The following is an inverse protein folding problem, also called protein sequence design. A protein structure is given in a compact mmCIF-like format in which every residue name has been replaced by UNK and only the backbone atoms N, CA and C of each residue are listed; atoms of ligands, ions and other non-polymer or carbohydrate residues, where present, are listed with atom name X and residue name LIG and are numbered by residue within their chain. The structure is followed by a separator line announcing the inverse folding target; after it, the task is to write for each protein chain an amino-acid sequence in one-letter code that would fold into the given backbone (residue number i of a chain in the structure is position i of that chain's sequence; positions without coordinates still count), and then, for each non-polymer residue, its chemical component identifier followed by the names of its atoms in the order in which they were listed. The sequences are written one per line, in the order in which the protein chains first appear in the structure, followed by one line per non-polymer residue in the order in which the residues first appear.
data_IF_424239797861
#
_entry.id   IF_424239797861
#
_cell.length_a   1.000
_cell.length_b   1.000
_cell.length_c   1.000
_cell.angle_alpha   90.00
_cell.angle_beta   90.00
_cell.angle_gamma   90.00
#
_symmetry.space_group_name_H-M   'P 1'
#
loop_
_entity.id
_entity.type
_entity.pdbx_description
1 polymer ?
#
# COMPACT_ATOMS: atom_id res chain seq x y z
N UNK A 1 -0.03 18.74 2.59
CA UNK A 1 -0.64 17.82 1.97
C UNK A 1 -2.24 17.70 1.31
N UNK A 2 -1.68 17.59 -0.19
CA UNK A 2 -2.81 17.33 -1.60
C UNK A 2 -3.69 16.55 -1.09
N UNK A 3 -5.23 16.13 -0.97
CA UNK A 3 -6.12 14.90 -0.99
C UNK A 3 -6.55 14.95 -2.73
N UNK A 4 -6.46 13.60 -2.45
CA UNK A 4 -6.45 12.71 -3.80
C UNK A 4 -8.24 12.59 -3.68
N UNK A 5 -9.26 13.51 -4.25
CA UNK A 5 -10.48 12.85 -4.66
C UNK A 5 -10.59 11.42 -4.96
N UNK A 6 -11.32 10.83 -5.00
CA UNK A 6 -11.06 9.18 -4.87
C UNK A 6 -12.99 9.24 -5.81
N UNK A 7 -13.15 9.38 -6.62
CA UNK A 7 -14.48 8.95 -6.79
C UNK A 7 -15.04 7.71 -6.92
N UNK A 8 -15.49 7.63 -5.87
CA UNK A 8 -16.75 6.17 -5.32
C UNK A 8 -17.35 6.49 -5.23
N UNK A 9 -18.58 5.46 -5.01
CA UNK A 9 -20.27 5.12 -4.39
C UNK A 9 -19.37 4.88 -2.57
N UNK A 10 -18.48 4.33 -2.44
CA UNK A 10 -18.21 3.83 -1.45
C UNK A 10 -16.75 4.47 -0.75
N UNK A 11 -16.92 5.77 -0.04
CA UNK A 11 -15.62 6.98 0.22
C UNK A 11 -14.83 6.45 0.90
N UNK A 12 -14.65 4.63 1.31
CA UNK A 12 -13.29 4.56 2.41
C UNK A 12 -12.29 4.40 1.82
N UNK A 13 -12.49 4.50 0.54
CA UNK A 13 -10.98 4.42 -0.06
C UNK A 13 -10.24 5.58 -0.89
N UNK A 14 -9.59 6.41 0.57
CA UNK A 14 -8.85 7.69 0.35
C UNK A 14 -7.75 7.73 -0.13
N UNK A 15 -7.04 9.00 -0.89
CA UNK A 15 -5.78 8.88 -1.40
C UNK A 15 -5.59 10.61 -1.23
N UNK A 16 -4.52 10.58 -0.40
CA UNK A 16 -3.54 11.83 0.09
C UNK A 16 -1.99 11.80 -0.77
N UNK A 17 -1.64 12.92 -1.34
CA UNK A 17 -0.43 13.12 -2.15
C UNK A 17 0.64 13.24 -1.11
N UNK A 18 1.62 12.76 -0.93
CA UNK A 18 3.20 13.19 -0.53
C UNK A 18 3.76 14.88 -1.09
N UNK A 19 4.35 15.34 0.12
CA UNK A 19 4.47 16.76 -0.05
C UNK A 19 6.38 16.70 -0.50
N UNK A 20 6.92 16.10 0.23
CA UNK A 20 8.34 15.18 -0.67
C UNK A 20 8.30 14.08 -1.36
N UNK A 21 8.13 14.44 -3.21
CA UNK A 21 8.45 13.57 -4.14
C UNK A 21 10.16 12.53 -4.04
N UNK A 22 10.81 13.27 -3.03
CA UNK A 22 12.27 12.18 -3.39
C UNK A 22 12.20 11.22 -2.52
N UNK A 23 11.23 11.40 -1.47
CA UNK A 23 11.18 10.32 -0.49
C UNK A 23 11.16 8.66 -1.59
N UNK A 24 10.25 8.83 -2.71
CA UNK A 24 10.38 8.00 -3.19
C UNK A 24 10.67 7.50 -4.27
N UNK A 25 11.81 8.46 -4.55
CA UNK A 25 13.05 8.28 -5.70
C UNK A 25 14.03 7.28 -4.51
N UNK A 26 14.25 7.73 -3.44
CA UNK A 26 14.76 6.76 -2.52
C UNK A 26 14.34 5.75 -2.42
N UNK A 27 13.29 5.59 -2.06
CA UNK A 27 12.32 4.08 -1.59
C UNK A 27 12.67 3.33 -2.95
N UNK A 28 12.73 3.48 -4.00
CA UNK A 28 12.88 2.83 -5.34
C UNK A 28 13.95 2.37 -5.54
N UNK A 29 15.50 3.41 -5.10
CA UNK A 29 16.63 3.18 -5.22
C UNK A 29 16.91 2.24 -3.77
N UNK A 30 16.49 2.12 -3.04
CA UNK A 30 16.71 1.36 -1.63
C UNK A 30 16.39 -0.57 -2.05
N UNK A 31 15.30 -0.54 -3.23
CA UNK A 31 14.52 -1.75 -3.37
C UNK A 31 15.91 -2.13 -4.66
N UNK A 32 16.41 -1.27 -5.25
CA UNK A 32 17.24 -1.57 -6.59
C UNK A 32 18.72 -1.96 -6.25
N UNK A 33 19.26 -1.08 -4.59
CA UNK A 33 20.62 -1.84 -4.25
C UNK A 33 20.76 -2.52 -2.86
N UNK A 34 19.22 -2.94 -2.42
CA UNK A 34 19.09 -4.06 -1.10
C UNK A 34 18.89 -5.40 -1.74
N UNK A 35 19.09 -6.59 -1.34
CA UNK A 35 18.38 -7.92 -1.50
C UNK A 35 16.94 -7.96 -1.47
N UNK A 36 16.18 -8.46 -2.54
CA UNK A 36 14.90 -8.53 -2.64
C UNK A 36 14.59 -10.20 -2.93
N UNK A 37 13.20 -10.51 -2.25
CA UNK A 37 12.82 -11.94 -2.55
C UNK A 37 11.65 -11.51 -3.63
N UNK A 38 11.29 -12.93 -4.03
CA UNK A 38 9.70 -13.20 -4.72
C UNK A 38 8.86 -12.73 -3.64
N UNK A 39 7.67 -12.20 -4.40
CA UNK A 39 6.60 -11.79 -3.84
C UNK A 39 5.93 -13.15 -3.58
N UNK A 40 5.79 -13.13 -2.19
CA UNK A 40 4.53 -14.19 -1.36
C UNK A 40 3.01 -13.60 -1.92
N UNK A 41 2.30 -14.32 -2.11
CA UNK A 41 0.51 -14.23 -1.64
C UNK A 41 0.32 -15.80 -0.98
N UNK A 42 0.02 -14.73 0.55
CA UNK A 42 -0.38 -15.79 1.62
C UNK A 42 1.24 -16.05 2.14
N UNK A 43 1.30 -17.82 2.39
CA UNK A 43 2.32 -18.17 2.96
C UNK A 43 3.72 -18.98 1.63
N UNK A 44 3.05 -18.21 0.63
CA UNK A 44 4.01 -19.19 -0.60
C UNK A 44 3.89 -18.10 -1.91
N UNK A 45 5.63 -18.45 -2.58
CA UNK A 45 5.27 -17.68 -3.59
C UNK A 45 4.38 -18.69 -4.59
N UNK A 46 3.79 -17.64 -5.69
CA UNK A 46 2.47 -18.10 -6.60
C UNK A 46 2.38 -16.95 -7.69
N UNK A 47 3.42 -16.94 -8.67
CA UNK A 47 3.24 -15.99 -9.76
C UNK A 47 2.50 -15.99 -10.29
N UNK A 48 1.12 -16.79 -10.71
CA UNK A 48 0.11 -16.65 -11.52
C UNK A 48 -1.46 -15.60 -10.30
N UNK A 49 -0.42 -15.42 -9.07
CA UNK A 49 -1.46 -14.77 -7.94
C UNK A 49 -0.92 -13.38 -8.03
N UNK A 50 0.62 -13.39 -7.70
CA UNK A 50 1.64 -12.13 -7.69
C UNK A 50 2.99 -12.73 -7.76
N UNK A 51 2.86 -11.43 -9.09
CA UNK A 51 4.45 -11.68 -9.17
C UNK A 51 4.83 -10.61 -9.18
N UNK A 52 6.10 -10.20 -8.73
CA UNK A 52 6.83 -9.20 -8.12
C UNK A 52 8.03 -10.04 -7.25
N UNK A 53 9.24 -8.56 -6.90
CA UNK A 53 10.01 -8.36 -6.31
C UNK A 53 9.66 -7.46 -5.28
N UNK A 54 10.39 -8.22 -3.87
CA UNK A 54 9.63 -7.40 -2.50
C UNK A 54 11.39 -6.99 -1.52
N UNK A 55 11.25 -5.93 -1.65
CA UNK A 55 12.51 -5.24 -0.61
C UNK A 55 11.14 -5.72 0.69
N UNK A 56 11.52 -6.54 1.82
CA UNK A 56 10.79 -6.10 3.46
C UNK A 56 11.69 -5.92 4.12
N UNK A 57 11.10 -5.08 4.87
CA UNK A 57 11.27 -3.90 6.13
C UNK A 57 10.52 -4.13 7.17
N UNK A 58 11.59 -4.18 8.07
CA UNK A 58 10.89 -4.25 9.53
C UNK A 58 10.54 -2.68 9.75
N UNK A 59 9.72 -2.84 10.99
CA UNK A 59 8.96 -1.23 11.55
C UNK A 59 10.43 -0.91 12.76
N UNK A 60 11.01 -1.79 13.00
CA UNK A 60 12.09 -1.05 13.63
C UNK A 60 13.48 -0.83 13.05
N UNK A 61 13.54 -1.11 11.54
CA UNK A 61 15.06 -0.49 10.78
C UNK A 61 14.04 0.82 10.06
N UNK A 62 13.25 1.17 10.08
CA UNK A 62 12.75 2.87 9.73
C UNK A 62 13.56 3.69 10.88
N UNK A 63 13.71 3.38 11.84
CA UNK A 63 14.60 4.13 12.69
C UNK A 63 16.05 4.41 11.96
N UNK A 64 16.64 3.93 11.43
CA UNK A 64 17.90 3.38 10.62
C UNK A 64 18.49 4.50 9.37
N UNK A 65 16.99 4.31 8.41
CA UNK A 65 16.75 5.36 7.48
C UNK A 65 16.22 7.18 7.39
N UNK A 66 16.42 8.00 7.19
CA UNK A 66 16.37 9.21 7.47
C UNK A 66 14.91 9.24 6.52
N UNK A 67 14.92 9.06 5.18
CA UNK A 67 14.62 9.01 4.50
C UNK A 67 12.68 8.40 4.97
N UNK A 68 12.88 7.25 5.28
CA UNK A 68 11.69 6.04 5.84
C UNK A 68 11.46 6.74 7.16
N UNK A 69 11.78 7.45 7.78
CA UNK A 69 11.60 7.88 8.83
C UNK A 69 10.32 9.12 8.44
N UNK A 70 11.06 10.17 7.65
CA UNK A 70 10.05 10.98 6.72
C UNK A 70 8.85 10.86 6.17
N UNK A 71 9.12 9.32 5.49
CA UNK A 71 7.76 8.79 5.27
C UNK A 71 6.89 8.77 5.78
N UNK A 72 6.92 8.18 7.22
CA UNK A 72 5.82 8.06 8.12
C UNK A 72 5.32 8.88 8.27
N UNK A 73 6.10 10.24 8.82
CA UNK A 73 5.80 11.13 9.10
C UNK A 73 4.78 11.79 8.31
N UNK A 74 5.30 11.72 6.54
CA UNK A 74 3.94 11.99 5.74
C UNK A 74 2.70 10.95 6.16
N UNK A 75 3.06 9.82 5.90
CA UNK A 75 2.03 9.01 5.80
C UNK A 75 1.57 9.31 7.24
N UNK A 76 1.54 9.68 8.69
CA UNK A 76 1.09 9.90 9.72
C UNK A 76 -0.08 11.09 9.44
N UNK A 77 0.60 11.94 8.58
CA UNK A 77 -0.28 13.16 8.54
C UNK A 77 -1.30 13.35 8.09
N UNK A 78 -1.07 12.02 6.24
CA UNK A 78 -1.92 11.50 5.92
C UNK A 78 -3.32 10.70 6.94
N UNK A 79 -2.68 9.64 7.31
CA UNK A 79 -3.77 9.17 8.38
C UNK A 79 -4.85 9.76 9.20
N UNK A 80 -4.29 10.89 9.72
CA UNK A 80 -4.74 12.17 10.53
C UNK A 80 -5.53 12.12 9.72
N UNK A 81 -5.95 12.65 8.58
CA UNK A 81 -6.61 13.07 7.51
C UNK A 81 -7.83 12.21 7.31
N UNK A 82 -7.11 10.87 7.38
CA UNK A 82 -7.99 9.77 7.07
C UNK A 82 -8.85 9.84 8.22
N UNK A 83 -8.34 9.33 9.66
CA UNK A 83 -9.37 9.18 10.83
C UNK A 83 -10.40 10.19 11.38
N UNK A 84 -9.97 12.10 10.61
CA UNK A 84 -10.82 13.08 10.78
C UNK A 84 -12.12 12.54 10.06
N UNK A 85 -11.98 12.48 8.43
CA UNK A 85 -12.69 12.03 7.90
C UNK A 85 -14.02 10.45 8.44
N UNK A 86 -13.16 9.55 8.23
CA UNK A 86 -13.97 8.56 9.22
C UNK A 86 -13.63 8.24 10.72
N UNK A 87 -14.18 8.97 11.96
CA UNK A 87 -14.24 8.76 13.33
C UNK A 87 -14.08 7.35 13.70
N UNK A 88 -14.96 6.87 13.36
CA UNK A 88 -15.55 5.28 14.33
C UNK A 88 -14.08 4.21 13.32
N UNK A 89 -13.30 4.99 12.51
CA UNK A 89 -12.14 3.76 12.30
C UNK A 89 -11.54 3.73 13.35
N UNK A 90 -11.42 4.59 14.43
CA UNK A 90 -10.36 5.00 15.45
C UNK A 90 -11.43 5.11 16.70
N UNK A 91 -12.62 5.14 16.61
CA UNK A 91 -13.38 5.29 18.13
C UNK A 91 -14.06 3.87 18.13
N UNK A 92 -13.67 3.79 19.68
CA UNK A 92 -14.86 2.34 20.37
C UNK A 92 -14.03 1.22 19.55
N UNK A 93 -12.80 1.45 19.05
CA UNK A 93 -11.78 0.22 18.78
C UNK A 93 -10.86 0.39 19.41
N UNK A 94 -10.24 -0.93 19.94
CA UNK A 94 -8.68 -1.40 20.47
C UNK A 94 -7.81 -0.56 19.61
N UNK A 95 -6.46 -0.21 20.25
CA UNK A 95 -4.70 0.82 19.42
C UNK A 95 -4.97 -0.03 18.14
N UNK A 96 -4.40 0.71 17.37
CA UNK A 96 -3.86 -0.05 16.55
C UNK A 96 -2.55 0.80 15.92
N UNK A 97 -1.85 -0.10 15.16
CA UNK A 97 -0.41 0.51 14.61
C UNK A 97 0.51 -0.65 13.31
N UNK A 98 1.43 -0.39 12.96
CA UNK A 98 2.04 -0.87 12.17
C UNK A 98 3.19 -1.66 13.02
N UNK A 99 2.88 -3.00 12.99
CA UNK A 99 3.17 -4.09 13.54
C UNK A 99 3.62 -5.33 13.15
N UNK A 100 3.58 -5.08 11.66
CA UNK A 100 4.61 -6.37 10.72
C UNK A 100 5.36 -5.99 10.04
N UNK A 101 6.17 -6.80 9.41
CA UNK A 101 6.74 -6.15 7.84
C UNK A 101 5.94 -5.62 6.97
N UNK A 102 6.69 -4.81 6.68
CA UNK A 102 5.90 -3.91 5.03
C UNK A 102 6.77 -3.75 4.25
N UNK A 103 6.55 -3.92 2.93
CA UNK A 103 7.64 -4.35 1.75
C UNK A 103 7.46 -3.01 0.54
N UNK A 104 8.45 -2.68 0.18
CA UNK A 104 8.74 -1.82 -1.26
C UNK A 104 8.09 -2.70 -2.77
N UNK A 105 7.99 -2.76 -3.67
CA UNK A 105 7.29 -4.14 -4.08
C UNK A 105 7.81 -3.04 -6.01
N UNK A 106 8.34 -3.76 -6.29
CA UNK A 106 8.84 -3.87 -8.10
C UNK A 106 7.86 -5.05 -8.64
N UNK A 107 6.97 -4.22 -9.70
CA UNK A 107 6.04 -4.89 -10.41
C UNK A 107 6.85 -4.09 -12.10
N UNK A 108 7.61 -5.61 -12.99
CA UNK A 108 7.73 -5.52 -14.00
C UNK A 108 6.74 -5.37 -15.27
N UNK A 109 6.66 -4.91 -16.41
CA UNK A 109 5.67 -5.14 -17.60
C UNK A 109 5.55 -6.34 -17.29
N UNK A 110 4.27 -6.67 -17.36
CA UNK A 110 2.78 -8.16 -17.26
C UNK A 110 3.27 -8.63 -16.23
N UNK A 111 3.78 -7.82 -14.52
CA UNK A 111 3.59 -8.26 -14.01
C UNK A 111 2.80 -7.95 -12.89
N UNK A 112 1.75 -8.27 -11.97
CA UNK A 112 1.04 -7.66 -10.94
C UNK A 112 0.54 -8.61 -10.29
N UNK A 113 -0.21 -8.08 -9.20
CA UNK A 113 -0.99 -8.38 -8.10
C UNK A 113 -2.53 -9.31 -8.56
N UNK A 114 -2.48 -10.40 -9.39
CA UNK A 114 -3.66 -11.13 -10.87
C UNK A 114 -4.56 -11.17 -10.52
N UNK A 115 -4.60 -11.91 -8.33
CA UNK A 115 -5.53 -12.24 -8.04
C UNK A 115 -6.25 -11.42 -7.38
N UNK A 116 -7.67 -11.69 -7.27
CA UNK A 116 -8.80 -10.43 -6.06
C UNK A 116 -8.83 -11.21 -5.28
N UNK A 117 -7.88 -10.22 -4.14
CA UNK A 117 -7.56 -10.49 -3.07
C UNK A 117 -8.19 -9.51 -1.77
N UNK A 118 -8.09 -9.55 -0.67
CA UNK A 118 -8.43 -8.84 0.31
C UNK A 118 -7.11 -8.49 1.55
N UNK A 119 -6.84 -8.28 2.43
CA UNK A 119 -5.89 -8.41 3.25
C UNK A 119 -5.87 -8.92 4.59
N UNK A 120 -6.95 -9.22 4.91
CA UNK A 120 -7.43 -9.51 6.47
C UNK A 120 -8.68 -11.07 5.62
N UNK A 121 -7.70 -11.97 4.96
CA UNK A 121 -8.53 -13.24 4.20
C UNK A 121 -8.59 -14.47 5.49
N UNK A 122 -7.63 -14.08 6.24
CA UNK A 122 -7.24 -15.59 7.23
C UNK A 122 -7.56 -15.40 9.15
N UNK A 123 -6.99 -15.82 9.63
CA UNK A 123 -7.16 -15.85 10.83
C UNK A 123 -5.42 -15.14 11.24
N UNK A 124 -4.33 -15.36 10.78
CA UNK A 124 -3.27 -14.93 10.76
C UNK A 124 -2.89 -13.56 10.51
N UNK A 125 -4.07 -12.97 10.02
CA UNK A 125 -4.03 -11.54 9.35
C UNK A 125 -5.29 -10.86 9.78
N UNK A 126 -6.05 -11.77 10.65
CA UNK A 126 -7.05 -11.64 11.13
C UNK A 126 -7.45 -9.73 12.37
N UNK A 127 -6.38 -9.59 12.50
CA UNK A 127 -5.99 -8.21 13.36
C UNK A 127 -5.96 -7.10 12.50
N UNK A 128 -5.41 -7.07 10.94
CA UNK A 128 -4.98 -6.22 10.04
C UNK A 128 -6.54 -5.38 10.29
N UNK A 129 -5.87 -3.65 10.18
CA UNK A 129 -7.37 -3.09 10.53
C UNK A 129 -7.35 -2.34 9.06
N UNK A 130 -6.89 -1.65 8.59
CA UNK A 130 -6.17 -0.73 7.69
C UNK A 130 -4.85 -1.29 7.09
N UNK A 131 -5.03 -1.09 5.24
CA UNK A 131 -3.94 -1.11 4.73
C UNK A 131 -3.70 0.65 4.00
N UNK A 132 -2.28 0.64 3.94
CA UNK A 132 -1.64 1.61 3.21
C UNK A 132 -1.13 1.66 2.58
N UNK A 133 -1.01 1.88 1.14
CA UNK A 133 -0.06 1.94 -0.25
C UNK A 133 0.05 2.96 -0.91
N UNK A 134 1.80 3.44 -1.33
CA UNK A 134 2.06 5.20 -1.58
C UNK A 134 2.46 4.51 -3.43
N UNK A 135 1.98 4.84 -4.14
CA UNK A 135 2.98 4.42 -5.60
C UNK A 135 3.67 5.49 -5.50
N UNK A 136 5.12 4.75 -5.58
CA UNK A 136 6.55 5.56 -5.88
C UNK A 136 6.65 6.09 -7.30
N UNK A 137 6.30 5.85 -8.52
CA UNK A 137 6.15 6.26 -10.01
C UNK A 137 5.04 6.46 -10.42
N UNK A 138 4.82 7.39 -11.33
CA UNK A 138 3.89 7.54 -12.23
C UNK A 138 3.98 6.58 -13.09
N UNK A 139 2.58 5.82 -13.56
CA UNK A 139 2.90 4.62 -14.74
C UNK A 139 1.97 5.55 -15.53
N UNK A 140 2.64 5.26 -16.88
CA UNK A 140 1.73 5.80 -18.43
C UNK A 140 0.15 5.10 -18.69
N UNK A 141 0.75 3.82 -18.71
CA UNK A 141 -0.41 2.87 -19.35
C UNK A 141 -0.53 1.65 -18.47
N UNK A 142 -1.97 1.20 -17.57
CA UNK A 142 -1.91 0.39 -16.63
C UNK A 142 -1.96 0.31 -15.93
N UNK A 143 -1.25 -0.71 -14.51
CA UNK A 143 -1.15 -0.68 -13.21
C UNK A 143 -1.93 -0.08 -11.86
N UNK A 144 -3.14 0.05 -12.50
CA UNK A 144 -3.81 0.52 -11.67
C UNK A 144 -4.56 -0.34 -10.50
N UNK A 145 -4.40 0.10 -8.96
CA UNK A 145 -5.16 -0.89 -8.18
C UNK A 145 -7.09 -0.80 -8.62
N UNK A 146 -7.38 -1.83 -8.68
CA UNK A 146 -8.62 -1.94 -9.22
C UNK A 146 -9.69 -2.98 -8.13
N UNK A 147 -11.04 -1.93 -7.19
CA UNK A 147 -11.43 -2.29 -6.26
C UNK A 147 -13.03 -2.48 -6.70
N UNK A 148 -12.51 -4.26 -6.35
CA UNK A 148 -14.30 -4.93 -6.86
C UNK A 148 -15.56 -3.96 -7.09
N UNK A 149 -15.91 -4.35 -5.61
CA UNK A 149 -17.43 -3.73 -5.16
C UNK A 149 -17.18 -2.00 -5.13
N UNK A 150 -16.48 -1.57 -5.22
CA UNK A 150 -16.44 0.04 -5.38
C UNK A 150 -16.32 0.26 -7.24
N UNK A 151 -16.01 -0.25 -7.75
CA UNK A 151 -16.16 -0.02 -9.21
C UNK A 151 -14.95 0.81 -9.44
N UNK A 152 -14.10 1.02 -8.90
CA UNK A 152 -12.83 1.66 -8.55
C UNK A 152 -11.42 1.49 -8.92
N UNK A 153 -10.95 1.97 -10.31
CA UNK A 153 -9.34 2.23 -10.74
C UNK A 153 -8.69 3.41 -9.92
N UNK A 154 -8.11 2.75 -9.55
CA UNK A 154 -6.91 3.98 -9.38
C UNK A 154 -5.67 4.05 -9.78
N UNK A 155 -5.33 5.01 -10.36
CA UNK A 155 -4.07 5.19 -11.55
C UNK A 155 -3.06 5.49 -10.81
N UNK A 156 -1.68 5.16 -11.22
CA UNK A 156 -0.22 5.01 -10.16
C UNK A 156 -0.41 6.26 -10.16
N UNK A 157 -0.06 7.29 -9.25
CA UNK A 157 0.35 8.53 -9.41
C UNK A 157 1.54 8.66 -8.38
N UNK A 158 3.33 9.17 -8.70
CA UNK A 158 3.68 9.82 -8.02
C UNK A 158 3.78 10.11 -6.38
N UNK A 159 3.95 9.37 -5.51
CA UNK A 159 3.20 10.07 -4.01
C UNK A 159 2.28 9.89 -3.47
N UNK A 160 0.99 9.31 -4.16
CA UNK A 160 -0.39 8.88 -4.22
C UNK A 160 -0.51 7.95 -3.15
N UNK A 161 -0.79 8.27 -1.75
CA UNK A 161 -0.60 7.14 -0.85
C UNK A 161 -2.29 6.98 -0.55
N UNK A 162 -2.88 5.64 -0.78
CA UNK A 162 -3.94 5.39 -0.68
C UNK A 162 -4.21 4.57 1.20
N UNK A 163 -5.20 4.72 1.31
CA UNK A 163 -5.55 4.25 2.70
C UNK A 163 -7.40 3.58 2.77
N UNK A 164 -7.57 2.16 2.99
CA UNK A 164 -8.49 1.73 2.82
C UNK A 164 -8.90 0.29 3.70
N UNK A 165 -9.91 0.39 4.24
CA UNK A 165 -10.15 -1.26 4.87
C UNK A 165 -9.28 -2.78 4.55
N UNK A 166 -9.43 -3.15 5.38
CA UNK A 166 -8.68 -4.87 4.93
C UNK A 166 -8.93 -5.61 4.69
N UNK A 167 -10.74 -5.63 4.93
CA UNK A 167 -11.69 -6.34 4.91
C UNK A 167 -11.94 -6.82 3.16
N UNK A 168 -12.71 -8.12 3.19
CA UNK A 168 -13.02 -8.66 2.10
C UNK A 168 -14.51 -7.87 1.04
N UNK A 169 -15.24 -6.75 1.89
CA UNK A 169 -15.81 -5.64 1.16
C UNK A 169 -14.73 -4.86 0.11
N UNK A 170 -13.50 -5.05 0.55
CA UNK A 170 -12.44 -3.78 -0.63
C UNK A 170 -11.21 -4.88 -0.81
N UNK A 171 -12.27 -5.94 -1.49
CA UNK A 171 -11.30 -6.86 -2.47
C UNK A 171 -10.54 -6.02 -3.51
N UNK A 172 -9.73 -6.05 -3.86
CA UNK A 172 -8.63 -5.50 -5.15
C UNK A 172 -7.78 -6.68 -5.49
N UNK A 173 -7.19 -6.06 -6.79
CA UNK A 173 -5.82 -6.57 -7.58
C UNK A 173 -5.57 -5.33 -7.98
N UNK A 174 -3.68 -6.11 -8.58
CA UNK A 174 -2.95 -4.56 -9.09
C UNK A 174 -3.11 -4.89 -10.92
N UNK A 175 -3.43 -4.20 -11.43
CA UNK A 175 -3.07 -4.53 -12.79
C UNK A 175 -1.58 -4.41 -13.17
N UNK A 176 -1.30 -5.38 -14.43
CA UNK A 176 -0.23 -4.76 -15.05
C UNK A 176 0.14 -3.55 -15.67
N UNK A 177 1.26 -3.05 -15.83
CA UNK A 177 1.96 -2.05 -16.76
C UNK A 177 2.21 -2.42 -17.84
N UNK A 178 2.25 -1.72 -19.00
CA UNK A 178 2.33 -2.07 -20.40
C UNK A 178 4.04 -2.70 -20.58
N UNK A 179 4.88 -1.18 -20.49
CA UNK A 179 6.30 -0.63 -20.81
C UNK A 179 6.94 -0.70 -19.63
N UNK A 180 6.54 0.10 -18.29
CA UNK A 180 7.31 0.48 -17.33
C UNK A 180 7.22 -0.23 -16.09
N UNK A 181 8.28 -0.67 -15.21
CA UNK A 181 8.20 -0.54 -14.15
C UNK A 181 7.68 -0.01 -12.84
N UNK A 182 6.81 -0.78 -12.09
CA UNK A 182 5.61 0.01 -11.45
C UNK A 182 6.67 -0.37 -9.68
N UNK A 183 6.57 0.84 -8.62
CA UNK A 183 6.88 0.55 -7.85
C UNK A 183 5.95 0.68 -6.51
N UNK A 184 5.93 0.34 -5.56
CA UNK A 184 4.88 0.59 -4.64
C UNK A 184 5.36 0.73 -3.27
N UNK A 185 5.57 1.05 -2.09
CA UNK A 185 4.88 0.41 -0.83
C UNK A 185 4.03 0.36 -0.14
N UNK A 186 3.85 -1.03 0.53
CA UNK A 186 2.59 -1.31 1.04
C UNK A 186 2.59 -1.62 2.21
N UNK A 187 1.98 -1.62 3.15
CA UNK A 187 1.76 -2.51 4.48
C UNK A 187 0.58 -2.11 5.52
N UNK A 188 0.55 -2.78 6.32
CA UNK A 188 -0.93 -2.63 7.32
C UNK A 188 -0.56 -2.07 8.82
N UNK A 189 -1.95 -1.55 9.35
CA UNK A 189 -2.00 -1.03 10.86
C UNK A 189 -2.83 -2.36 11.61
N UNK A 190 -2.45 -2.66 12.58
CA UNK A 190 -2.86 -3.91 13.39
C UNK A 190 -3.62 -3.78 14.52
N UNK A 191 -4.33 -4.25 14.87
CA UNK A 191 -5.30 -3.76 15.92
C UNK A 191 -4.24 -4.58 17.24
N UNK A 192 -4.06 -3.92 17.99
CA UNK A 192 -2.97 -4.25 18.83
C UNK A 192 -3.85 -4.01 20.49
N UNK A 193 -3.44 -5.55 21.24
CA UNK A 193 -3.63 -5.76 23.01
C UNK A 193 -3.33 -4.48 23.81
#
# INVERSE_FOLDING_TARGET
MREHKINSQYDFVQGYYMNDLSICDYLINLHKTTKTVAGFSGNQVNKDKKDSTDLVLRPQEAKFYQELNQYFQEQENALNLYKKKYEYSNTNISEWKINENFNVQKYKPSQGYHAWHCERGSLENSNRHLVWMTFLNDIKQGGETEFYYQKLKVKPEKGLTLFFPSDWTFTHKGHTTIDEDKYIITGWYHLVK
#
